data_IF_368448241940
#
_entry.id   IF_368448241940
#
_cell.length_a   1.000
_cell.length_b   1.000
_cell.length_c   1.000
_cell.angle_alpha   90.00
_cell.angle_beta   90.00
_cell.angle_gamma   90.00
#
_symmetry.space_group_name_H-M   'P 1'
#
loop_
_entity.id
_entity.type
_entity.pdbx_description
1 polymer ?
#
# COMPACT_ATOMS: atom_id res chain seq x y z
N UNK A 1 18.10 -7.21 -0.85
CA UNK A 1 19.43 -6.75 -1.21
C UNK A 1 19.70 -4.98 -1.48
N UNK A 2 18.83 -4.74 -2.78
CA UNK A 2 19.45 -3.33 -3.16
C UNK A 2 18.39 -2.79 -2.47
N UNK A 3 17.43 -2.70 -2.39
CA UNK A 3 16.04 -1.61 -1.13
C UNK A 3 16.56 -1.38 0.16
N UNK A 4 16.99 -2.22 0.88
CA UNK A 4 17.37 -2.16 2.31
C UNK A 4 18.60 -1.38 2.32
N UNK A 5 19.78 -1.46 1.73
CA UNK A 5 21.11 -0.68 1.31
C UNK A 5 21.04 0.90 1.01
N UNK A 6 20.23 1.34 0.02
CA UNK A 6 19.70 2.36 -0.28
C UNK A 6 19.19 3.19 0.93
N UNK A 7 18.08 2.66 1.51
CA UNK A 7 17.40 3.48 2.58
C UNK A 7 18.45 3.57 3.43
N UNK A 8 19.46 2.48 3.92
CA UNK A 8 20.55 3.05 4.70
C UNK A 8 21.49 4.41 4.46
N UNK A 9 21.86 4.06 3.24
CA UNK A 9 22.35 5.29 2.31
C UNK A 9 21.66 6.92 2.05
N UNK A 10 20.55 6.57 2.16
CA UNK A 10 19.35 7.91 2.36
C UNK A 10 19.59 8.37 3.49
N UNK A 11 19.65 7.92 4.81
CA UNK A 11 19.60 8.19 6.02
C UNK A 11 18.94 7.43 7.03
N UNK A 12 19.53 6.87 8.39
CA UNK A 12 18.67 6.43 9.16
C UNK A 12 18.19 7.74 10.22
N UNK A 13 16.94 8.27 9.79
CA UNK A 13 16.97 9.31 10.29
C UNK A 13 15.14 9.46 10.53
N UNK A 14 14.45 8.14 10.08
CA UNK A 14 13.15 8.18 10.32
C UNK A 14 12.36 7.50 11.93
N UNK A 15 12.06 8.40 12.78
CA UNK A 15 11.54 7.45 13.99
C UNK A 15 10.16 7.35 13.51
N UNK A 16 9.19 7.92 12.91
CA UNK A 16 8.18 7.63 12.32
C UNK A 16 8.35 6.93 10.49
N UNK A 17 7.45 5.97 10.46
CA UNK A 17 7.47 5.78 9.13
C UNK A 17 6.07 6.32 9.23
N UNK A 18 5.22 6.02 7.87
CA UNK A 18 3.77 6.77 7.23
C UNK A 18 3.74 5.46 6.32
N UNK A 19 2.60 4.86 6.50
CA UNK A 19 1.82 4.01 5.34
C UNK A 19 0.91 4.35 4.64
N UNK A 20 0.41 4.42 3.69
CA UNK A 20 -0.62 4.10 2.87
C UNK A 20 -1.00 3.93 1.51
N UNK A 21 -1.95 3.86 1.02
CA UNK A 21 -2.54 2.90 -0.64
C UNK A 21 -3.10 3.55 -1.63
N UNK A 22 -2.74 4.04 -2.80
CA UNK A 22 -3.05 4.52 -3.70
C UNK A 22 -4.22 3.69 -4.70
N UNK A 23 -4.70 3.73 -5.64
CA UNK A 23 -5.08 3.02 -6.75
C UNK A 23 -4.29 2.92 -8.28
N UNK A 24 -3.45 2.22 -8.80
CA UNK A 24 -3.28 2.09 -9.62
C UNK A 24 -3.47 1.95 -11.14
N UNK A 25 -4.06 2.84 -11.87
CA UNK A 25 -5.09 2.79 -12.54
C UNK A 25 -4.44 2.32 -14.17
N UNK A 26 -4.94 1.40 -14.80
CA UNK A 26 -4.57 0.76 -15.66
C UNK A 26 -5.94 0.96 -16.90
N UNK A 27 -7.45 1.10 -16.48
CA UNK A 27 -8.25 1.73 -17.14
C UNK A 27 -9.78 2.45 -16.36
N UNK A 28 -10.28 3.06 -16.93
CA UNK A 28 -11.73 3.37 -16.46
C UNK A 28 -12.21 2.09 -16.33
N UNK A 29 -13.47 1.56 -15.44
CA UNK A 29 -13.93 0.44 -15.00
C UNK A 29 -14.40 -0.01 -16.21
N UNK A 30 -15.12 1.23 -17.44
CA UNK A 30 -16.23 0.77 -18.52
C UNK A 30 -15.29 0.22 -19.25
N UNK A 31 -13.68 0.73 -19.50
CA UNK A 31 -13.07 0.05 -20.65
C UNK A 31 -12.24 -1.90 -20.39
N UNK A 32 -12.61 -2.12 -19.33
CA UNK A 32 -11.68 -3.00 -18.64
C UNK A 32 -11.70 -4.39 -19.83
N UNK A 33 -13.14 -4.64 -20.06
CA UNK A 33 -13.33 -5.83 -21.03
C UNK A 33 -12.06 -5.79 -22.35
N UNK A 34 -11.73 -4.30 -22.69
CA UNK A 34 -10.89 -4.49 -23.64
C UNK A 34 -9.07 -4.38 -23.39
N UNK A 35 -8.90 -3.81 -22.44
CA UNK A 35 -7.55 -4.49 -21.81
C UNK A 35 -7.13 -5.54 -21.53
N UNK A 36 -6.03 -5.84 -22.91
CA UNK A 36 -5.36 -6.67 -23.11
C UNK A 36 -3.89 -7.42 -22.11
N UNK A 37 -3.66 -5.81 -21.57
CA UNK A 37 -2.55 -6.14 -20.48
C UNK A 37 -2.97 -5.70 -18.98
N UNK A 38 -2.07 -7.33 -18.66
CA UNK A 38 -2.16 -7.62 -17.18
C UNK A 38 -3.73 -7.65 -16.52
N UNK A 39 -4.84 -8.69 -18.18
CA UNK A 39 -5.81 -8.96 -17.72
C UNK A 39 -5.91 -10.34 -16.59
N UNK A 40 -4.98 -10.96 -16.55
CA UNK A 40 -5.40 -12.33 -15.72
C UNK A 40 -4.61 -11.73 -14.20
N UNK A 41 -4.10 -10.83 -14.04
CA UNK A 41 -3.02 -10.19 -13.07
C UNK A 41 -3.81 -8.64 -11.93
N UNK A 42 -4.29 -8.07 -13.08
CA UNK A 42 -5.02 -6.68 -12.60
C UNK A 42 -6.45 -7.09 -12.35
N UNK A 43 -6.74 -6.67 -11.18
CA UNK A 43 -8.62 -6.53 -11.05
C UNK A 43 -9.29 -5.35 -10.31
N UNK A 44 -10.67 -5.66 -9.80
CA UNK A 44 -11.53 -4.36 -9.83
C UNK A 44 -11.06 -4.15 -8.09
N UNK A 45 -10.63 -2.74 -7.64
CA UNK A 45 -11.03 -2.37 -6.55
C UNK A 45 -12.00 -1.51 -6.49
N UNK A 46 -12.55 -1.09 -5.06
CA UNK A 46 -13.32 0.26 -4.90
C UNK A 46 -12.86 0.92 -3.95
N UNK A 47 -13.18 1.97 -4.47
CA UNK A 47 -12.86 2.98 -2.76
C UNK A 47 -14.06 3.27 -2.39
N UNK A 48 -14.24 2.62 -0.88
CA UNK A 48 -15.33 3.02 -0.48
C UNK A 48 -15.97 4.74 -0.15
N UNK A 49 -15.10 5.23 0.38
CA UNK A 49 -15.26 6.66 1.23
C UNK A 49 -16.11 7.28 -0.55
N UNK A 50 -15.46 7.11 -1.57
CA UNK A 50 -15.77 7.83 -2.76
C UNK A 50 -16.81 6.87 -3.81
N UNK A 51 -16.85 5.61 -3.20
CA UNK A 51 -18.08 4.64 -4.09
C UNK A 51 -17.56 4.79 -5.62
N UNK A 52 -16.63 4.82 -6.02
CA UNK A 52 -15.93 4.79 -6.95
C UNK A 52 -15.04 3.43 -7.23
N UNK A 53 -15.15 2.59 -8.48
CA UNK A 53 -14.53 1.58 -8.59
C UNK A 53 -13.52 1.55 -9.95
N UNK A 54 -12.33 1.16 -9.61
CA UNK A 54 -11.36 1.60 -10.50
C UNK A 54 -10.80 -0.16 -10.92
N UNK A 55 -10.17 -0.39 -12.70
CA UNK A 55 -9.28 -1.35 -12.46
C UNK A 55 -8.20 -1.52 -12.70
N UNK A 56 -7.30 -2.36 -12.13
CA UNK A 56 -5.91 -2.21 -11.96
C UNK A 56 -4.99 -2.77 -10.77
N UNK A 57 -4.29 -2.26 -10.11
CA UNK A 57 -3.70 -2.72 -8.99
C UNK A 57 -3.67 -1.31 -7.76
N UNK A 58 -3.50 -1.59 -7.09
CA UNK A 58 -3.35 -1.13 -5.19
C UNK A 58 -1.91 -0.43 -4.80
N UNK A 59 -0.73 -0.24 -4.92
CA UNK A 59 0.23 0.13 -4.23
C UNK A 59 -0.20 0.46 -3.09
N UNK A 60 0.51 0.19 -2.11
CA UNK A 60 0.97 0.50 -0.70
C UNK A 60 2.77 0.76 -0.59
N UNK A 61 2.49 1.83 0.04
CA UNK A 61 3.75 2.04 -0.02
C UNK A 61 4.50 3.07 1.61
N UNK A 62 5.34 2.85 2.31
CA UNK A 62 6.01 2.71 3.60
C UNK A 62 6.80 3.77 3.50
N UNK A 63 6.89 5.60 4.09
CA UNK A 63 7.76 6.37 3.76
C UNK A 63 8.34 6.78 4.62
N UNK A 64 9.25 7.47 5.18
CA UNK A 64 9.91 7.87 6.09
C UNK A 64 9.02 9.53 6.36
N UNK A 65 9.08 10.37 7.09
CA UNK A 65 8.23 11.55 7.57
C UNK A 65 8.94 13.10 6.51
N UNK A 66 10.13 12.46 5.83
CA UNK A 66 10.68 12.98 5.12
C UNK A 66 10.57 12.59 3.07
N UNK A 67 9.61 11.92 3.44
CA UNK A 67 9.03 11.11 1.78
C UNK A 67 10.17 10.19 1.29
N UNK A 68 11.34 9.48 1.83
CA UNK A 68 11.73 8.52 1.37
C UNK A 68 10.88 7.43 1.34
N UNK A 69 10.73 6.41 0.44
CA UNK A 69 10.78 5.27 0.02
C UNK A 69 10.82 4.11 1.13
N UNK A 70 10.77 3.50 2.25
CA UNK A 70 11.03 2.32 3.17
C UNK A 70 10.67 1.29 2.39
N UNK A 71 9.55 0.74 2.13
CA UNK A 71 8.80 -0.44 1.40
C UNK A 71 7.69 0.11 0.13
N UNK A 72 7.23 -1.03 0.13
CA UNK A 72 6.15 -1.16 -1.00
C UNK A 72 5.73 -2.53 -1.19
N UNK A 73 4.78 -2.27 -1.65
CA UNK A 73 3.74 -3.94 -2.20
C UNK A 73 2.86 -3.46 -3.16
N UNK A 74 2.80 -3.95 -4.19
CA UNK A 74 1.30 -4.18 -5.16
C UNK A 74 0.66 -5.44 -5.29
N UNK A 75 -0.51 -4.85 -4.94
CA UNK A 75 -1.18 -5.74 -4.30
C UNK A 75 -2.28 -5.75 -6.37
N UNK A 76 -2.95 -6.91 -6.27
CA UNK A 76 -4.66 -6.62 -7.13
C UNK A 76 -5.38 -5.47 -6.32
N UNK A 77 -5.91 -4.96 -6.73
CA UNK A 77 -6.88 -3.82 -6.64
C UNK A 77 -7.49 -3.87 -5.80
N UNK A 78 -8.44 -5.51 -5.34
CA UNK A 78 -9.31 -5.75 -4.62
C UNK A 78 -8.74 -6.02 -2.71
N UNK A 79 -7.68 -6.09 -3.40
CA UNK A 79 -6.75 -6.34 -1.56
C UNK A 79 -6.84 -5.64 -0.83
N UNK A 80 -7.82 -5.85 0.18
CA UNK A 80 -7.68 -4.81 1.21
C UNK A 80 -6.14 -4.64 2.15
N UNK A 81 -6.10 -3.74 3.13
CA UNK A 81 -4.69 -2.79 3.29
C UNK A 81 -4.39 -3.45 4.55
N UNK A 82 -5.14 -4.10 5.42
CA UNK A 82 -5.19 -4.47 6.51
C UNK A 82 -4.53 -6.07 6.33
N UNK A 83 -4.33 -7.05 4.91
CA UNK A 83 -4.17 -7.83 4.69
C UNK A 83 -2.51 -7.88 4.38
N UNK A 84 -1.79 -6.31 3.94
CA UNK A 84 -0.83 -6.29 3.45
C UNK A 84 0.17 -5.85 4.67
N UNK A 85 -0.68 -4.92 5.42
CA UNK A 85 0.28 -4.45 6.68
C UNK A 85 0.97 -5.67 7.55
N UNK A 86 1.16 -6.66 7.41
CA UNK A 86 2.19 -7.59 8.27
C UNK A 86 3.69 -7.33 7.27
N UNK A 87 2.93 -7.64 6.45
CA UNK A 87 4.73 -7.64 4.90
C UNK A 87 5.36 -6.54 5.02
N UNK A 88 4.65 -5.21 4.95
CA UNK A 88 5.02 -4.20 4.65
C UNK A 88 5.96 -3.87 5.92
N UNK A 89 5.00 -3.88 7.70
CA UNK A 89 5.86 -3.78 8.72
C UNK A 89 6.86 -4.45 9.30
N UNK A 90 6.76 -5.65 9.12
CA UNK A 90 7.93 -6.44 8.96
C UNK A 90 9.17 -6.47 8.91
N UNK A 91 9.34 -5.81 7.74
CA UNK A 91 10.73 -5.03 6.95
C UNK A 91 10.72 -3.54 7.35
N UNK A 92 10.05 -2.55 8.41
CA UNK A 92 10.24 -1.53 8.95
C UNK A 92 11.37 -1.31 9.35
N UNK A 93 12.46 -0.05 9.21
CA UNK A 93 13.27 0.20 9.70
C UNK A 93 13.18 1.33 10.90
N UNK A 94 11.63 1.20 10.96
CA UNK A 94 11.16 2.86 11.80
C UNK A 94 10.09 1.75 12.71
N UNK A 95 10.27 2.40 14.09
CA UNK A 95 10.11 1.84 15.46
C UNK A 95 8.08 2.20 15.34
N UNK A 96 8.16 3.51 15.31
CA UNK A 96 7.06 4.11 14.76
C UNK A 96 6.15 4.12 13.61
N UNK A 97 4.87 3.81 13.39
CA UNK A 97 4.08 3.41 11.93
C UNK A 97 3.26 4.29 12.21
N UNK A 98 2.56 5.10 11.02
CA UNK A 98 1.34 6.22 11.30
C UNK A 98 0.85 5.32 10.18
N UNK A 99 -0.32 4.80 9.92
CA UNK A 99 -1.58 4.39 8.75
C UNK A 99 -2.94 4.76 9.11
N UNK A 100 -2.86 4.58 7.91
CA UNK A 100 -4.57 4.95 7.77
C UNK A 100 -5.58 3.56 8.56
N UNK A 101 -6.75 4.12 9.13
CA UNK A 101 -7.72 3.10 9.56
C UNK A 101 -7.61 1.55 9.07
N UNK A 102 -7.83 1.70 7.50
CA UNK A 102 -7.87 0.56 6.70
C UNK A 102 -6.97 -0.19 6.68
N UNK A 103 -5.65 0.43 8.34
CA UNK A 103 -4.56 -1.06 7.64
C UNK A 103 -4.99 -1.81 9.47
N UNK A 104 -5.69 -1.27 9.99
CA UNK A 104 -6.12 -1.45 11.67
C UNK A 104 -7.23 -2.16 11.22
N UNK A 105 -6.87 -3.86 11.15
CA UNK A 105 -7.84 -4.62 11.30
C UNK A 105 -8.83 -4.93 12.19
N UNK A 106 -10.26 -4.92 12.24
CA UNK A 106 -11.23 -4.57 13.56
C UNK A 106 -10.80 -5.56 14.77
N UNK A 107 -9.41 -6.56 14.69
CA UNK A 107 -9.40 -7.46 15.78
C UNK A 107 -7.76 -6.46 16.67
N UNK A 108 -7.37 -5.83 16.11
CA UNK A 108 -6.42 -5.07 16.21
C UNK A 108 -6.10 -3.81 17.65
N UNK A 109 -7.29 -3.32 17.93
CA UNK A 109 -7.20 -2.84 18.70
C UNK A 109 -7.61 -3.07 20.16
N UNK A 110 -6.58 -2.95 21.35
CA UNK A 110 -6.96 -3.01 22.59
C UNK A 110 -8.02 -2.48 22.90
N UNK A 111 -9.38 -2.74 23.01
CA UNK A 111 -10.52 -1.97 23.89
C UNK A 111 -9.83 -1.37 25.20
N UNK A 112 -9.79 -0.10 24.99
CA UNK A 112 -9.16 1.08 26.35
C UNK A 112 -10.47 0.93 27.13
#
# INVERSE_FOLDING_TARGET
MMRRRLVEISGPGADIAIIDSFPMLLSVSHRRYTTKVFKDIADVGKNTTKNVKFYGFKAHVMTSATGIVLNYSITKASIHDVRVAPELIAESPCKNILADMGYIGEGYMPRI
#
